data_IF_519622894384
#
_entry.id   IF_519622894384
#
_cell.length_a   1.000
_cell.length_b   1.000
_cell.length_c   1.000
_cell.angle_alpha   90.00
_cell.angle_beta   90.00
_cell.angle_gamma   90.00
#
_symmetry.space_group_name_H-M   'P 1'
#
loop_
_entity.id
_entity.type
_entity.pdbx_description
1 polymer ?
#
# COMPACT_ATOMS: atom_id res chain seq x y z
N UNK A 1 8.94 -0.03 6.80
CA UNK A 1 7.85 0.13 6.15
C UNK A 1 6.97 0.96 7.40
N UNK A 2 6.22 1.82 6.94
CA UNK A 2 4.79 2.54 7.90
C UNK A 2 3.84 1.90 7.86
N UNK A 3 2.67 2.61 8.34
CA UNK A 3 1.35 2.17 8.36
C UNK A 3 0.92 1.86 6.62
N UNK A 4 -0.39 1.27 6.88
CA UNK A 4 -1.28 1.08 5.65
C UNK A 4 -1.09 2.43 4.69
N UNK A 5 -1.57 3.29 5.08
CA UNK A 5 -1.11 4.12 4.02
C UNK A 5 0.30 4.39 3.08
N UNK A 6 1.05 3.69 3.75
CA UNK A 6 2.52 4.26 3.01
C UNK A 6 2.76 3.50 2.79
N UNK A 7 2.47 2.05 3.01
CA UNK A 7 1.74 0.37 2.01
C UNK A 7 1.07 0.38 0.99
N UNK A 8 0.17 1.43 0.81
CA UNK A 8 -0.74 1.80 -0.15
C UNK A 8 -0.20 2.63 -1.43
N UNK A 9 0.72 3.27 -0.62
CA UNK A 9 1.27 4.40 -1.76
C UNK A 9 2.35 3.64 -2.18
N UNK A 10 3.46 2.87 -1.73
CA UNK A 10 4.32 2.25 -2.11
C UNK A 10 3.47 1.39 -3.13
N UNK A 11 2.23 0.61 -3.01
CA UNK A 11 1.93 -0.19 -3.79
C UNK A 11 1.51 0.41 -5.24
N UNK A 12 1.37 1.58 -5.09
CA UNK A 12 0.42 2.49 -6.24
C UNK A 12 1.86 2.90 -7.15
N UNK A 13 2.86 3.05 -6.69
CA UNK A 13 4.09 3.64 -7.25
C UNK A 13 5.01 2.30 -7.86
N UNK A 14 4.87 1.32 -7.02
CA UNK A 14 5.83 0.14 -7.68
C UNK A 14 4.48 -0.38 -9.21
N UNK A 15 3.14 -0.23 -8.94
CA UNK A 15 2.18 -0.79 -9.84
C UNK A 15 2.53 0.16 -11.12
N UNK A 16 3.00 1.89 -10.69
CA UNK A 16 3.06 2.64 -11.82
C UNK A 16 4.10 2.41 -12.74
N UNK A 17 5.18 1.87 -11.93
CA UNK A 17 6.92 1.18 -12.28
C UNK A 17 6.69 0.20 -13.08
N UNK A 18 5.56 -0.83 -12.88
CA UNK A 18 5.23 -2.08 -13.22
C UNK A 18 4.60 -1.49 -14.73
N UNK A 19 3.71 -0.81 -15.25
CA UNK A 19 3.10 -0.09 -15.99
C UNK A 19 4.11 0.53 -17.10
N UNK A 20 4.85 1.12 -16.66
CA UNK A 20 5.79 1.98 -17.56
C UNK A 20 7.20 0.93 -18.05
N UNK A 21 7.04 -0.02 -17.27
CA UNK A 21 8.21 -1.12 -17.40
C UNK A 21 7.64 -2.23 -18.42
N UNK A 22 6.25 -2.41 -18.40
CA UNK A 22 5.39 -3.48 -19.23
C UNK A 22 5.87 -4.79 -19.07
N UNK A 23 5.48 -4.60 -17.46
CA UNK A 23 5.88 -5.62 -16.60
C UNK A 23 4.68 -6.24 -15.49
N UNK A 24 4.64 -7.68 -15.40
CA UNK A 24 4.14 -7.99 -14.68
C UNK A 24 4.15 -7.61 -13.34
N UNK A 25 3.54 -7.38 -12.28
CA UNK A 25 3.31 -6.89 -10.54
C UNK A 25 3.00 -7.68 -10.09
N UNK A 26 4.15 -8.21 -9.20
CA UNK A 26 4.16 -8.88 -8.01
C UNK A 26 3.83 -8.68 -7.01
N UNK A 27 2.51 -8.32 -6.02
CA UNK A 27 2.37 -7.70 -4.92
C UNK A 27 2.66 -8.22 -4.06
N UNK A 28 3.35 -8.31 -3.03
CA UNK A 28 3.61 -8.52 -1.70
C UNK A 28 2.92 -8.77 -0.85
N UNK A 29 2.48 -9.30 0.40
CA UNK A 29 1.74 -9.49 1.45
C UNK A 29 1.38 -8.37 1.97
N UNK A 30 0.87 -7.85 2.81
CA UNK A 30 -0.07 -6.54 3.76
C UNK A 30 0.94 -6.27 4.84
N UNK A 31 2.04 -5.97 4.94
CA UNK A 31 3.00 -6.21 5.41
C UNK A 31 2.36 -5.83 7.39
N UNK A 32 2.32 -6.62 8.37
CA UNK A 32 2.13 -6.31 9.43
C UNK A 32 2.97 -5.55 10.25
N UNK A 33 2.59 -4.60 11.05
CA UNK A 33 3.27 -4.11 12.09
C UNK A 33 3.73 -4.45 13.29
N UNK A 34 4.44 -4.18 14.29
CA UNK A 34 4.26 -4.09 15.23
C UNK A 34 2.84 -4.27 16.31
N UNK A 35 1.80 -3.96 15.73
CA UNK A 35 0.06 -4.66 16.19
C UNK A 35 -0.09 -5.66 15.63
N UNK A 36 0.39 -6.35 14.82
CA UNK A 36 -0.34 -7.36 14.46
C UNK A 36 0.74 -8.82 14.26
N UNK A 37 0.72 -9.73 15.37
CA UNK A 37 1.58 -10.76 15.59
C UNK A 37 1.27 -11.47 14.64
N UNK A 38 1.72 -12.05 12.99
CA UNK A 38 1.47 -12.87 12.32
C UNK A 38 2.60 -12.77 11.43
N UNK A 39 2.73 -13.86 11.19
CA UNK A 39 4.35 -14.27 10.42
C UNK A 39 4.37 -13.18 8.80
N UNK A 40 3.53 -13.69 7.83
CA UNK A 40 3.00 -13.47 6.65
C UNK A 40 1.84 -12.56 6.75
N UNK A 41 1.39 -11.27 6.50
CA UNK A 41 0.13 -10.40 6.23
C UNK A 41 -0.20 -11.17 5.36
N UNK A 42 -2.12 -10.68 5.58
CA UNK A 42 -2.78 -11.13 4.33
C UNK A 42 -2.65 -10.53 2.84
N UNK A 43 -3.71 -11.12 2.03
CA UNK A 43 -3.30 -11.10 0.79
C UNK A 43 -4.00 -9.74 0.42
N UNK A 44 -3.86 -9.09 -0.84
CA UNK A 44 -4.04 -7.89 -1.15
C UNK A 44 -5.70 -8.70 -1.51
N UNK A 45 -5.93 -9.73 -2.57
CA UNK A 45 -7.08 -9.85 -2.98
C UNK A 45 -8.01 -10.25 -1.94
N UNK A 46 -7.88 -10.48 -0.51
CA UNK A 46 -9.04 -10.76 0.63
C UNK A 46 -9.37 -9.07 0.99
N UNK A 47 -9.01 -7.91 0.76
CA UNK A 47 -9.44 -7.07 0.53
C UNK A 47 -10.43 -6.61 -0.91
N UNK A 48 -9.55 -6.25 -1.77
CA UNK A 48 -9.28 -5.83 -3.14
C UNK A 48 -9.77 -6.56 -4.05
N UNK A 49 -10.60 -5.86 -5.05
CA UNK A 49 -10.64 -6.62 -6.44
C UNK A 49 -9.85 -6.18 -7.23
N UNK A 50 -8.58 -7.77 -7.17
CA UNK A 50 -7.35 -7.70 -8.15
C UNK A 50 -7.42 -8.07 -9.89
N UNK A 51 -8.48 -8.94 -10.13
CA UNK A 51 -8.99 -9.09 -11.35
C UNK A 51 -9.78 -7.58 -11.70
N UNK A 52 -10.61 -6.32 -11.32
CA UNK A 52 -10.82 -5.37 -11.50
C UNK A 52 -9.66 -4.95 -11.87
N UNK A 53 -8.80 -4.61 -11.12
CA UNK A 53 -7.46 -3.76 -10.98
C UNK A 53 -6.67 -3.96 -12.08
N UNK A 54 -6.57 -5.16 -12.36
CA UNK A 54 -5.58 -5.81 -13.59
C UNK A 54 -6.32 -4.93 -14.95
N UNK A 55 -7.41 -5.58 -14.85
CA UNK A 55 -8.29 -5.38 -16.23
C UNK A 55 -8.20 -3.29 -16.87
N UNK A 56 -8.30 -2.82 -14.96
CA UNK A 56 -8.53 -1.55 -15.64
C UNK A 56 -7.14 -0.47 -15.59
N UNK A 57 -5.96 -0.86 -15.24
CA UNK A 57 -4.88 -0.28 -14.75
C UNK A 57 -4.35 -1.00 -16.02
N UNK A 58 -4.24 -2.09 -16.59
CA UNK A 58 -3.84 -2.23 -17.93
C UNK A 58 -2.32 -2.85 -17.36
N UNK A 59 -2.23 -3.68 -16.00
CA UNK A 59 -1.54 -4.46 -15.48
C UNK A 59 -1.67 -5.74 -14.63
N UNK A 60 -0.66 -6.37 -15.61
CA UNK A 60 -0.92 -7.37 -15.23
C UNK A 60 -0.05 -8.41 -13.74
N UNK A 61 -1.47 -8.96 -12.83
CA UNK A 61 -0.93 -9.06 -11.30
C UNK A 61 -0.94 -10.29 -11.07
N UNK A 62 0.03 -10.21 -10.20
CA UNK A 62 0.43 -11.44 -9.53
C UNK A 62 0.39 -11.03 -8.24
N UNK A 63 -0.23 -12.10 -6.77
CA UNK A 63 0.36 -11.84 -5.73
C UNK A 63 1.46 -12.38 -5.35
N UNK A 64 2.40 -12.25 -4.13
CA UNK A 64 3.64 -13.44 -3.88
C UNK A 64 3.18 -15.03 -3.14
N UNK A 65 1.75 -14.60 -2.73
CA UNK A 65 1.27 -15.91 -2.21
C UNK A 65 1.29 -17.44 -3.71
N UNK A 66 0.65 -16.29 -4.60
CA UNK A 66 0.92 -17.41 -5.50
C UNK A 66 2.54 -17.70 -6.27
N UNK A 67 3.40 -17.15 -6.10
CA UNK A 67 4.70 -17.62 -6.15
C UNK A 67 5.12 -18.26 -5.36
N UNK A 68 5.34 -17.91 -4.46
CA UNK A 68 5.30 -18.81 -3.08
C UNK A 68 4.49 -18.71 -1.86
N UNK A 69 4.38 -20.10 -1.30
CA UNK A 69 3.75 -20.04 -0.23
C UNK A 69 4.35 -20.07 0.90
N UNK A 70 4.10 -19.30 1.83
CA UNK A 70 4.52 -19.26 3.20
C UNK A 70 3.82 -19.95 4.09
N UNK A 71 4.43 -20.28 5.41
CA UNK A 71 3.38 -21.27 6.66
C UNK A 71 2.34 -19.99 7.08
N UNK A 72 1.18 -20.26 7.46
CA UNK A 72 0.99 -19.13 8.40
C UNK A 72 1.37 -19.06 9.92
N UNK A 73 1.90 -19.84 10.20
CA UNK A 73 2.15 -20.35 11.38
C UNK A 73 3.91 -20.63 11.45
N UNK A 74 4.79 -20.05 11.36
CA UNK A 74 6.45 -20.82 11.29
C UNK A 74 6.83 -21.23 12.86
N UNK A 75 7.14 -22.55 12.19
CA UNK A 75 7.88 -23.02 13.83
C UNK A 75 9.01 -21.68 14.05
N UNK A 76 9.13 -21.78 15.88
CA UNK A 76 9.78 -20.82 16.42
C UNK A 76 11.31 -20.96 15.76
N UNK A 77 11.91 -21.84 15.74
CA UNK A 77 13.54 -22.24 14.79
C UNK A 77 13.11 -21.53 13.38
N UNK A 78 11.81 -21.46 12.60
CA UNK A 78 11.90 -20.53 11.43
C UNK A 78 12.02 -19.44 11.67
N UNK A 79 11.93 -18.81 12.68
CA UNK A 79 11.59 -17.12 12.99
C UNK A 79 13.14 -16.29 13.62
N UNK A 80 13.71 -17.31 13.59
CA UNK A 80 15.20 -16.93 13.84
C UNK A 80 16.57 -17.74 13.46
N UNK A 81 15.61 -18.48 12.04
CA UNK A 81 16.77 -19.04 11.45
C UNK A 81 16.34 -18.97 9.58
N UNK A 82 14.85 -18.05 9.79
CA UNK A 82 14.44 -18.08 8.57
C UNK A 82 15.54 -18.27 7.14
N UNK A 83 16.42 -17.02 7.32
CA UNK A 83 17.72 -17.41 6.06
C UNK A 83 17.91 -18.79 6.14
N UNK A 84 18.24 -19.33 7.03
CA UNK A 84 18.81 -21.12 6.22
C UNK A 84 17.23 -21.56 5.46
N UNK A 85 16.38 -21.41 5.63
CA UNK A 85 15.28 -21.87 4.76
C UNK A 85 14.89 -20.88 3.53
N UNK A 86 15.63 -19.75 3.37
CA UNK A 86 15.43 -18.83 2.11
C UNK A 86 16.19 -19.36 1.30
N UNK A 87 15.00 -19.42 -0.08
CA UNK A 87 16.00 -19.56 -1.34
C UNK A 87 16.99 -18.03 -1.55
N UNK A 88 17.84 -18.22 -2.42
CA UNK A 88 18.60 -17.19 -2.96
C UNK A 88 17.90 -16.54 -4.03
N UNK A 89 17.66 -15.02 -4.40
CA UNK A 89 16.54 -14.57 -5.33
C UNK A 89 17.59 -13.57 -5.47
N UNK A 90 18.22 -13.70 -6.83
CA UNK A 90 18.60 -12.48 -7.85
C UNK A 90 18.01 -11.14 -7.58
N UNK A 91 18.53 -10.37 -7.70
CA UNK A 91 17.31 -9.40 -7.78
C UNK A 91 18.16 -7.96 -7.62
N UNK A 92 17.33 -6.91 -8.58
CA UNK A 92 18.17 -5.29 -9.09
C UNK A 92 17.20 -4.68 -8.43
N UNK A 93 18.12 -3.98 -7.27
CA UNK A 93 17.13 -3.34 -6.21
C UNK A 93 17.55 -1.90 -6.93
N UNK A 94 16.11 -1.59 -6.98
CA UNK A 94 15.85 0.38 -6.76
C UNK A 94 14.76 1.13 -6.91
N UNK A 95 14.32 2.15 -6.65
CA UNK A 95 13.39 2.69 -5.78
C UNK A 95 12.84 2.86 -4.64
N UNK A 96 13.87 3.22 -3.65
CA UNK A 96 13.93 3.43 -2.23
C UNK A 96 15.10 3.72 -1.37
N UNK A 97 15.63 2.64 -0.43
CA UNK A 97 16.51 3.10 0.88
C UNK A 97 17.36 1.65 0.16
N UNK A 98 17.68 1.22 -0.83
CA UNK A 98 18.49 0.18 -1.04
C UNK A 98 18.20 -1.08 -0.54
N UNK A 99 18.76 -2.14 -0.96
CA UNK A 99 18.76 -3.85 -0.18
C UNK A 99 19.72 -3.89 0.75
N UNK A 100 20.23 -2.84 1.56
CA UNK A 100 21.66 -3.39 2.19
C UNK A 100 20.80 -4.07 3.79
N UNK A 101 21.89 -4.74 3.80
CA UNK A 101 21.46 -5.87 4.93
C UNK A 101 21.29 -5.87 5.81
N UNK A 102 21.52 -4.43 6.78
CA UNK A 102 21.60 -4.04 7.82
C UNK A 102 20.45 -3.72 8.63
N UNK A 103 19.37 -3.35 8.15
CA UNK A 103 18.50 -3.15 9.25
C UNK A 103 16.73 -3.03 8.54
N UNK A 104 16.31 -3.15 7.48
CA UNK A 104 15.40 -2.53 6.27
C UNK A 104 14.66 -3.87 6.53
N UNK A 105 14.73 -5.37 6.73
CA UNK A 105 14.07 -6.34 6.30
C UNK A 105 13.95 -7.50 6.81
N UNK A 106 14.81 -7.22 8.38
CA UNK A 106 14.40 -8.28 9.45
C UNK A 106 13.14 -8.81 9.65
N UNK A 107 11.92 -7.86 9.45
CA UNK A 107 10.75 -8.09 9.51
C UNK A 107 10.14 -8.25 8.01
N UNK A 108 10.51 -8.09 6.98
CA UNK A 108 10.09 -7.88 5.22
C UNK A 108 10.82 -9.30 5.07
N UNK A 109 11.87 -9.02 4.93
CA UNK A 109 12.12 -10.41 4.38
C UNK A 109 11.48 -12.11 5.00
N UNK A 110 11.82 -12.15 6.27
CA UNK A 110 11.12 -13.49 6.35
C UNK A 110 9.90 -14.13 6.15
N UNK A 111 8.80 -13.13 6.00
CA UNK A 111 7.94 -12.85 5.23
C UNK A 111 7.34 -13.66 3.30
N UNK A 112 9.11 -13.47 2.94
CA UNK A 112 9.26 -14.00 1.69
C UNK A 112 9.66 -15.29 1.55
N UNK A 113 10.25 -15.70 2.77
CA UNK A 113 11.18 -16.84 2.68
C UNK A 113 12.28 -16.72 1.33
N UNK A 114 12.95 -15.79 1.39
CA UNK A 114 14.17 -15.20 0.41
C UNK A 114 14.71 -14.65 0.84
N UNK A 115 16.29 -15.14 0.50
CA UNK A 115 17.35 -14.81 0.62
C UNK A 115 17.64 -13.78 -0.71
N UNK A 116 17.21 -12.16 -0.23
CA UNK A 116 17.95 -11.22 -1.53
C UNK A 116 19.28 -11.28 -1.92
N UNK A 117 19.58 -11.42 -3.43
CA UNK A 117 20.87 -11.61 -3.26
C UNK A 117 20.90 -10.02 -4.15
N UNK A 118 21.28 -8.69 -3.67
CA UNK A 118 21.80 -7.82 -4.39
C UNK A 118 22.29 -8.26 -6.30
N UNK A 119 21.98 -7.71 -6.99
CA UNK A 119 22.83 -7.58 -8.36
C UNK A 119 22.97 -6.19 -8.65
N UNK A 120 24.10 -5.62 -8.83
CA UNK A 120 24.11 -4.72 -9.11
C UNK A 120 23.87 -4.04 -10.43
N UNK A 121 23.38 -3.33 -10.84
CA UNK A 121 23.06 -2.92 -12.24
C UNK A 121 24.00 -1.66 -12.30
N UNK A 122 24.74 -2.08 -14.07
CA UNK A 122 26.10 -0.94 -14.22
C UNK A 122 25.43 0.02 -14.18
N UNK A 123 23.96 0.65 -14.31
CA UNK A 123 24.35 2.40 -14.12
C UNK A 123 23.70 2.30 -12.59
N UNK A 124 23.46 1.80 -11.66
CA UNK A 124 22.72 1.88 -10.91
C UNK A 124 23.92 2.64 -9.65
N UNK A 125 23.79 4.11 -9.80
CA UNK A 125 25.07 4.40 -9.10
C UNK A 125 24.61 4.64 -7.41
N UNK A 126 23.60 4.91 -7.62
CA UNK A 126 22.73 4.91 -5.97
C UNK A 126 22.70 3.61 -4.76
N UNK A 127 22.95 2.14 -5.38
CA UNK A 127 22.95 1.34 -4.98
C UNK A 127 21.23 0.73 -4.46
N UNK A 128 20.51 1.25 -5.11
CA UNK A 128 18.68 0.78 -5.49
C UNK A 128 18.25 1.62 -4.31
N UNK A 129 18.92 2.94 -4.16
CA UNK A 129 18.57 3.69 -3.12
C UNK A 129 18.14 5.38 -3.73
N UNK A 130 17.98 4.91 -4.97
CA UNK A 130 17.18 5.92 -6.09
C UNK A 130 15.58 6.33 -5.27
N UNK A 131 15.20 8.05 -5.12
CA UNK A 131 14.32 8.46 -5.07
C UNK A 131 13.78 9.12 -6.00
N UNK A 132 14.25 9.10 -7.28
CA UNK A 132 13.90 10.04 -8.22
C UNK A 132 13.03 8.76 -9.52
N UNK A 133 11.88 9.40 -9.73
CA UNK A 133 11.10 8.03 -10.24
C UNK A 133 11.66 8.04 -11.56
N UNK A 134 12.29 8.87 -12.33
CA UNK A 134 12.34 8.61 -13.73
C UNK A 134 13.76 8.27 -13.97
N UNK A 135 14.93 8.48 -12.91
CA UNK A 135 16.39 7.39 -12.43
C UNK A 135 15.64 6.36 -12.36
N UNK A 136 15.05 5.51 -11.11
CA UNK A 136 14.57 4.69 -10.94
C UNK A 136 13.91 3.49 -11.96
N UNK A 137 12.83 4.53 -12.89
CA UNK A 137 12.83 3.25 -13.95
C UNK A 137 13.58 3.59 -14.89
N UNK A 138 14.73 4.43 -15.37
CA UNK A 138 15.17 4.14 -16.42
C UNK A 138 16.54 3.25 -16.32
N UNK A 139 17.16 3.33 -14.74
CA UNK A 139 17.85 2.20 -14.54
C UNK A 139 17.26 0.35 -14.71
N UNK A 140 16.16 0.54 -14.35
CA UNK A 140 15.47 -0.80 -14.46
C UNK A 140 14.82 -0.81 -16.02
N UNK A 141 14.93 0.20 -16.60
CA UNK A 141 14.67 -0.22 -18.12
C UNK A 141 15.55 -0.44 -19.03
N UNK A 142 16.95 0.04 -18.50
CA UNK A 142 18.29 0.09 -19.85
C UNK A 142 18.70 -1.26 -19.23
N UNK A 143 18.11 -2.10 -18.08
CA UNK A 143 19.13 -3.76 -17.74
C UNK A 143 18.21 -4.30 -18.64
N UNK A 144 18.59 -4.41 -19.67
CA UNK A 144 17.88 -5.06 -20.90
C UNK A 144 18.94 -5.82 -21.85
N UNK A 145 19.89 -5.88 -21.46
CA UNK A 145 21.29 -5.28 -22.26
C UNK A 145 22.58 -6.12 -22.25
N UNK A 146 22.65 -6.72 -20.91
CA UNK A 146 23.45 -8.09 -20.73
C UNK A 146 22.81 -9.36 -21.38
N UNK A 147 24.11 -9.69 -22.52
CA UNK A 147 23.94 -11.10 -23.33
C UNK A 147 23.87 -12.28 -22.91
N UNK A 148 23.38 -12.60 -22.01
CA UNK A 148 23.40 -14.01 -21.66
C UNK A 148 23.02 -14.77 -20.99
N UNK A 149 21.78 -15.52 -21.94
CA UNK A 149 20.82 -16.30 -21.36
C UNK A 149 20.09 -16.31 -19.93
N UNK A 150 19.27 -15.22 -19.64
CA UNK A 150 18.96 -15.45 -18.36
C UNK A 150 17.62 -14.46 -18.32
N UNK A 151 16.81 -14.27 -19.60
CA UNK A 151 16.33 -13.67 -20.06
C UNK A 151 14.86 -13.34 -19.09
N UNK A 152 14.84 -13.80 -17.57
CA UNK A 152 14.36 -13.71 -16.78
C UNK A 152 14.24 -12.93 -15.15
N UNK A 153 15.34 -12.02 -15.44
CA UNK A 153 15.46 -11.26 -14.29
C UNK A 153 14.44 -10.49 -13.19
N UNK A 154 14.66 -10.73 -11.81
CA UNK A 154 13.78 -10.09 -11.36
C UNK A 154 13.94 -8.47 -10.88
N UNK A 155 13.10 -7.28 -10.84
CA UNK A 155 13.20 -6.63 -10.43
C UNK A 155 12.85 -5.89 -9.12
N UNK A 156 13.63 -5.73 -8.11
CA UNK A 156 13.20 -5.16 -6.54
C UNK A 156 12.90 -4.25 -6.57
N UNK A 157 11.84 -3.36 -5.89
CA UNK A 157 11.87 -2.14 -5.25
C UNK A 157 12.08 -2.13 -3.72
N UNK A 158 12.96 -1.63 -2.99
CA UNK A 158 13.41 -1.89 -1.86
C UNK A 158 12.33 -0.84 -1.09
N UNK A 159 11.90 0.32 -1.33
CA UNK A 159 10.78 1.35 -0.64
C UNK A 159 10.25 1.90 -1.45
N UNK A 160 9.12 1.52 -2.58
CA UNK A 160 8.76 2.28 -3.91
C UNK A 160 8.09 3.78 -2.69
N UNK A 161 7.93 3.66 -1.76
CA UNK A 161 7.19 5.05 -1.09
C UNK A 161 8.04 6.36 -0.67
N UNK A 162 9.23 5.82 -0.85
CA UNK A 162 10.24 6.72 -1.11
C UNK A 162 10.45 7.90 -2.05
N UNK A 163 10.25 6.92 -3.77
CA UNK A 163 10.04 7.40 -4.92
C UNK A 163 9.19 9.07 -4.94
N UNK A 164 9.61 9.89 -5.99
CA UNK A 164 9.27 11.23 -5.93
C UNK A 164 9.19 11.54 -7.12
N UNK A 165 8.93 12.91 -7.57
CA UNK A 165 8.67 13.20 -8.75
C UNK A 165 7.88 14.20 -9.36
N UNK A 166 7.92 15.33 -10.11
CA UNK A 166 6.86 16.71 -10.52
C UNK A 166 5.48 16.06 -10.83
N UNK A 167 4.92 14.45 -11.55
CA UNK A 167 3.52 14.33 -11.91
C UNK A 167 3.71 12.54 -10.70
N UNK A 168 4.22 12.00 -10.13
CA UNK A 168 4.43 10.93 -9.90
C UNK A 168 2.72 10.99 -9.06
N UNK A 169 2.76 11.64 -7.66
CA UNK A 169 1.63 11.31 -6.84
C UNK A 169 0.50 11.50 -8.10
N UNK A 170 0.01 12.45 -8.79
CA UNK A 170 -1.05 12.33 -9.61
C UNK A 170 -1.40 11.49 -10.23
N UNK A 171 -0.41 11.13 -11.34
CA UNK A 171 -0.30 9.89 -12.25
C UNK A 171 -0.42 8.41 -10.86
N UNK A 172 -0.11 8.17 -10.06
CA UNK A 172 0.38 6.99 -9.59
C UNK A 172 -1.35 6.67 -8.82
N UNK A 173 -2.07 8.38 -8.48
CA UNK A 173 -3.30 7.91 -8.45
C UNK A 173 -4.18 7.87 -8.99
N UNK A 174 -4.17 8.68 -10.09
CA UNK A 174 -5.27 8.95 -11.54
C UNK A 174 -5.18 7.56 -12.56
N UNK A 175 -3.75 7.02 -12.85
CA UNK A 175 -3.51 5.46 -13.02
C UNK A 175 -3.86 4.84 -12.61
N UNK A 176 -3.80 4.26 -10.85
CA UNK A 176 -3.44 3.52 -10.40
C UNK A 176 -4.54 3.38 -9.35
N UNK A 177 -4.57 4.38 -8.60
CA UNK A 177 -5.01 4.32 -7.27
C UNK A 177 -6.57 4.27 -7.31
N UNK A 178 -7.00 4.69 -8.39
CA UNK A 178 -8.74 4.89 -8.55
C UNK A 178 -9.38 3.17 -8.82
N UNK A 179 -8.24 2.63 -9.87
CA UNK A 179 -8.42 1.12 -9.98
C UNK A 179 -8.79 0.23 -8.93
N UNK A 180 -7.82 0.77 -7.54
CA UNK A 180 -8.25 -0.53 -6.24
C UNK A 180 -9.10 -0.32 -5.73
N UNK A 181 -10.50 -1.22 -6.03
CA UNK A 181 -11.63 -1.18 -5.59
C UNK A 181 -11.85 -2.43 -4.56
N UNK A 182 -12.31 -1.86 -3.25
CA UNK A 182 -13.06 -3.20 -2.48
C UNK A 182 -13.49 -4.01 -2.90
N UNK A 183 -13.05 -5.51 -2.84
CA UNK A 183 -13.88 -6.40 -3.44
C UNK A 183 -15.25 -7.13 -2.48
N UNK A 184 -16.05 -7.71 -3.04
CA UNK A 184 -17.54 -7.73 -2.40
C UNK A 184 -17.99 -8.25 -1.44
N UNK A 185 -16.71 -9.04 -0.89
CA UNK A 185 -16.74 -9.34 0.39
C UNK A 185 -16.58 -8.20 1.57
N UNK A 186 -15.56 -7.21 1.13
CA UNK A 186 -15.70 -5.65 2.10
C UNK A 186 -16.71 -5.23 1.97
N UNK A 187 -16.56 -4.79 1.08
CA UNK A 187 -18.25 -3.99 -0.06
C UNK A 187 -19.89 -4.67 1.18
N UNK A 188 -19.86 -6.04 1.01
CA UNK A 188 -21.21 -6.65 1.48
C UNK A 188 -20.58 -6.71 3.35
N UNK A 189 -19.94 -6.26 3.86
CA UNK A 189 -19.48 -6.39 5.59
C UNK A 189 -19.69 -4.84 5.61
N UNK A 190 -18.95 -3.91 5.02
CA UNK A 190 -19.17 -2.25 5.14
C UNK A 190 -20.85 -2.15 4.81
N UNK A 191 -21.56 -2.85 4.32
CA UNK A 191 -23.04 -2.61 4.23
C UNK A 191 -23.79 -3.07 5.56
N UNK A 192 -23.56 -4.18 6.08
CA UNK A 192 -24.25 -5.03 6.82
C UNK A 192 -23.60 -4.08 8.65
N UNK A 193 -22.43 -2.96 8.15
CA UNK A 193 -22.07 -2.73 9.63
C UNK A 193 -23.00 -1.76 9.16
N UNK A 194 -23.15 -0.29 8.45
CA UNK A 194 -23.87 0.46 8.06
C UNK A 194 -25.93 0.09 8.07
N UNK A 195 -25.99 -1.04 7.92
CA UNK A 195 -27.36 -1.27 7.89
C UNK A 195 -27.92 -1.39 9.44
N UNK A 196 -26.76 -1.54 10.77
CA UNK A 196 -27.04 -2.11 11.78
C UNK A 196 -26.57 -0.44 12.56
N UNK A 197 -25.76 -0.17 11.94
CA UNK A 197 -25.69 1.44 12.40
C UNK A 197 -26.85 2.37 12.06
N UNK A 198 -27.17 2.59 10.60
CA UNK A 198 -27.75 3.81 10.13
C UNK A 198 -29.00 3.02 9.50
N UNK A 199 -29.82 2.06 10.69
CA UNK A 199 -31.35 1.90 10.12
C UNK A 199 -31.87 2.89 9.44
N UNK A 200 -32.75 2.31 8.39
CA UNK A 200 -33.81 3.23 7.36
C UNK A 200 -35.02 3.08 8.24
N UNK A 201 -35.59 4.42 8.51
CA UNK A 201 -36.89 4.51 9.24
C UNK A 201 -38.19 3.30 8.23
N UNK A 202 -38.93 2.68 8.65
CA UNK A 202 -39.74 1.72 8.09
C UNK A 202 -40.96 2.78 6.88
N UNK A 203 -40.67 4.03 7.22
CA UNK A 203 -41.34 5.52 6.14
C UNK A 203 -40.70 5.78 5.04
N UNK A 204 -39.79 5.17 5.21
CA UNK A 204 -38.38 6.13 4.35
C UNK A 204 -39.00 5.43 3.02
N UNK A 205 -39.78 5.83 1.95
CA UNK A 205 -39.78 5.66 0.47
C UNK A 205 -38.48 5.51 0.12
N UNK A 206 -37.98 4.73 -0.95
CA UNK A 206 -37.01 4.76 -1.47
C UNK A 206 -36.80 5.85 -2.78
N UNK A 207 -36.93 7.57 -2.67
CA UNK A 207 -37.07 8.30 -3.57
C UNK A 207 -35.72 8.77 -4.52
N UNK A 208 -34.68 8.05 -3.62
CA UNK A 208 -33.52 8.33 -4.26
C UNK A 208 -32.55 7.75 -4.51
N UNK A 209 -33.17 6.25 -4.70
CA UNK A 209 -32.26 5.13 -4.97
C UNK A 209 -30.63 4.49 -4.20
N UNK A 210 -30.75 5.03 -3.28
CA UNK A 210 -29.71 5.15 -2.39
C UNK A 210 -29.92 4.27 -1.59
N UNK A 211 -29.23 2.81 -1.04
CA UNK A 211 -28.72 1.96 0.01
C UNK A 211 -28.83 2.74 1.76
N UNK A 212 -28.45 3.85 1.73
CA UNK A 212 -27.83 4.01 3.29
C UNK A 212 -28.46 5.54 3.55
N UNK A 213 -28.72 5.73 4.36
CA UNK A 213 -29.37 7.53 4.96
C UNK A 213 -27.51 8.43 4.57
N UNK A 214 -28.15 9.42 4.38
CA UNK A 214 -26.76 10.63 4.33
C UNK A 214 -25.99 10.75 5.41
N UNK A 215 -24.79 10.08 5.85
CA UNK A 215 -23.85 10.42 7.18
C UNK A 215 -22.63 10.92 6.96
N UNK A 216 -22.08 11.64 7.72
CA UNK A 216 -20.38 12.23 7.38
C UNK A 216 -19.95 11.06 8.29
N UNK A 217 -18.62 10.99 7.59
CA UNK A 217 -17.37 9.89 7.90
C UNK A 217 -16.53 10.79 8.22
N UNK A 218 -15.84 10.52 9.24
CA UNK A 218 -14.49 11.49 10.36
C UNK A 218 -13.57 10.49 10.87
N UNK A 219 -12.35 10.63 10.13
CA UNK A 219 -11.28 9.95 10.14
C UNK A 219 -10.02 10.63 11.47
N UNK A 220 -10.09 10.76 12.50
CA UNK A 220 -9.58 10.85 13.70
C UNK A 220 -8.10 10.01 13.71
N UNK A 221 -7.14 10.80 13.19
CA UNK A 221 -5.19 10.55 13.50
C UNK A 221 -5.12 11.07 14.69
N UNK A 222 -5.31 10.39 16.32
CA UNK A 222 -4.47 10.79 16.92
C UNK A 222 -3.96 9.63 18.20
N UNK A 223 -3.01 10.44 18.86
CA UNK A 223 -2.10 9.04 19.63
C UNK A 223 -0.78 9.43 19.13
N UNK A 224 0.12 8.39 18.26
CA UNK A 224 1.21 8.22 18.18
C UNK A 224 1.58 9.28 16.53
N UNK A 225 1.07 9.82 16.50
CA UNK A 225 1.27 10.93 15.46
C UNK A 225 1.47 12.10 16.09
N UNK A 226 1.27 12.35 17.56
CA UNK A 226 2.11 13.17 18.25
C UNK A 226 4.01 13.37 17.89
N UNK A 227 4.10 11.88 17.90
CA UNK A 227 5.66 11.87 17.61
C UNK A 227 6.07 12.52 16.49
N UNK A 228 4.95 13.07 15.55
CA UNK A 228 5.13 14.12 14.65
C UNK A 228 5.57 15.57 14.66
N UNK A 229 5.26 15.76 15.68
CA UNK A 229 5.19 16.91 16.03
C UNK A 229 6.93 17.48 16.14
N UNK A 230 6.61 19.13 15.76
CA UNK A 230 7.99 19.36 15.61
C UNK A 230 8.87 19.62 16.87
N UNK A 231 10.16 19.43 17.59
CA UNK A 231 10.78 19.51 18.84
C UNK A 231 10.15 20.83 19.42
N UNK A 232 9.57 21.26 20.66
CA UNK A 232 9.58 21.97 21.26
C UNK A 232 7.97 22.77 20.88
N UNK A 233 7.49 22.40 20.15
CA UNK A 233 5.96 22.85 19.70
C UNK A 233 5.16 21.67 20.32
N UNK A 234 4.39 22.74 20.82
CA UNK A 234 2.82 22.44 21.75
C UNK A 234 1.89 21.34 20.50
N UNK A 235 1.61 20.40 21.65
CA UNK A 235 0.75 19.31 20.91
C UNK A 235 -0.77 19.86 20.54
N UNK A 236 -1.15 20.76 21.13
CA UNK A 236 -2.60 21.28 20.77
C UNK A 236 -1.96 22.01 19.52
N UNK A 237 -1.24 22.75 19.15
CA UNK A 237 -1.04 23.67 17.97
C UNK A 237 -0.34 22.69 17.00
N UNK A 238 0.23 21.45 17.15
CA UNK A 238 -0.05 20.22 16.17
C UNK A 238 -1.02 19.32 15.70
N UNK A 239 -1.72 18.81 16.22
CA UNK A 239 -3.06 18.45 16.65
C UNK A 239 -4.20 19.41 15.98
N UNK A 240 -5.25 19.07 15.27
CA UNK A 240 -6.89 19.58 15.11
C UNK A 240 -7.24 19.20 16.59
N UNK A 241 -7.85 20.35 17.28
CA UNK A 241 -8.73 20.21 18.57
C UNK A 241 -9.89 19.17 18.69
N UNK A 242 -10.40 18.78 19.35
CA UNK A 242 -12.01 18.01 19.07
C UNK A 242 -12.68 19.24 19.25
N UNK A 243 -12.67 20.19 19.89
CA UNK A 243 -13.90 21.10 19.21
C UNK A 243 -13.89 21.33 18.53
N UNK A 244 -12.44 21.77 17.07
CA UNK A 244 -12.41 22.10 15.86
C UNK A 244 -13.40 21.48 14.96
N UNK A 245 -13.31 20.11 15.04
CA UNK A 245 -13.95 19.13 14.54
C UNK A 245 -15.36 18.90 15.05
N UNK A 246 -15.58 19.09 16.02
CA UNK A 246 -17.23 19.53 16.36
C UNK A 246 -18.06 20.21 15.68
N UNK A 247 -17.45 21.51 15.62
CA UNK A 247 -17.45 22.42 15.13
C UNK A 247 -17.73 22.51 13.43
N UNK A 248 -16.78 21.73 13.12
CA UNK A 248 -16.74 21.45 11.22
C UNK A 248 -17.92 21.00 11.00
N UNK A 249 -17.97 19.69 11.46
CA UNK A 249 -19.32 18.66 11.95
C UNK A 249 -20.84 19.15 11.79
N UNK A 250 -20.27 20.17 12.73
CA UNK A 250 -22.15 20.89 12.70
C UNK A 250 -22.31 21.92 11.87
N UNK A 251 -21.49 22.63 11.50
CA UNK A 251 -21.25 23.45 10.28
C UNK A 251 -21.76 22.56 8.99
N UNK A 252 -21.35 21.78 9.14
CA UNK A 252 -21.62 20.53 7.57
C UNK A 252 -23.17 19.83 7.71
N UNK A 253 -23.44 20.08 9.31
CA UNK A 253 -24.71 19.22 9.29
C UNK A 253 -25.67 20.07 9.20
N UNK A 254 -25.48 21.61 9.27
CA UNK A 254 -26.34 22.49 9.64
C UNK A 254 -26.74 22.98 8.10
N UNK A 255 -25.82 23.07 6.81
CA UNK A 255 -25.45 23.54 5.33
C UNK A 255 -26.76 22.40 5.22
N UNK A 256 -26.19 21.00 5.28
CA UNK A 256 -27.22 19.61 4.69
C UNK A 256 -28.63 20.00 5.05
N UNK A 257 -29.29 20.31 6.14
CA UNK A 257 -30.60 20.52 6.35
C UNK A 257 -31.09 21.97 5.28
N UNK A 258 -30.20 22.75 5.39
CA UNK A 258 -30.54 23.87 4.92
C UNK A 258 -30.80 23.29 2.89
N UNK A 259 -29.98 22.97 3.01
CA UNK A 259 -30.43 22.59 1.38
C UNK A 259 -31.14 21.39 1.19
N UNK A 260 -31.63 20.72 2.54
CA UNK A 260 -33.04 19.53 2.14
C UNK A 260 -34.19 20.43 2.53
N UNK A 261 -34.06 21.66 2.50
CA UNK A 261 -35.45 22.90 2.43
C UNK A 261 -35.74 23.39 1.22
N UNK A 262 -34.66 23.67 0.57
CA UNK A 262 -34.80 23.97 -0.71
C UNK A 262 -35.00 23.59 -1.96
#
# INVERSE_FOLDING_TARGET
MGGGNNQFTSLQRAALLAKDLKRTLIIPPISPNSHIKVWAGPRYSEFYDLESFSAQSGIPVLEWHDVKQTPENPPESLTHHWNNFGEDFPCIANGGIGVDNGHLYDHFRPQFMMNFKSIASAEDTTHGKAVEYSFARDVLLKDKQDQSETDNMWKCLSCPYFLNGPDLNDRAWSEIGLHMKFNAKVEAMIDEILDTLLPRPATATTTTGRRHPEFIIVHLRRGDIVTKCKPGQDEKDCLVQIEEIAEKVDEIEKKRRVKALE
#
